data_IF_079718821628
#
_entry.id   IF_079718821628
#
_cell.length_a   1.000
_cell.length_b   1.000
_cell.length_c   1.000
_cell.angle_alpha   90.00
_cell.angle_beta   90.00
_cell.angle_gamma   90.00
#
_symmetry.space_group_name_H-M   'P 1'
#
loop_
_entity.id
_entity.type
_entity.pdbx_description
1 polymer ?
#
# COMPACT_ATOMS: atom_id res chain seq x y z
N UNK A 1 26.42 -61.46 5.06
CA UNK A 1 25.49 -61.24 4.52
C UNK A 1 24.75 -61.30 5.94
N UNK A 2 23.62 -59.72 6.51
CA UNK A 2 22.79 -59.98 7.04
C UNK A 2 22.71 -58.41 7.39
N UNK A 3 21.91 -57.35 6.33
CA UNK A 3 21.05 -56.39 6.46
C UNK A 3 21.38 -55.02 7.58
N UNK A 4 21.65 -54.27 7.04
CA UNK A 4 21.92 -52.83 7.63
C UNK A 4 20.29 -52.25 7.19
N UNK A 5 19.62 -52.06 8.20
CA UNK A 5 18.43 -51.36 8.32
C UNK A 5 18.62 -50.19 8.37
N UNK A 6 18.11 -49.21 7.51
CA UNK A 6 18.08 -47.70 7.18
C UNK A 6 16.48 -47.50 7.23
N UNK A 7 16.28 -46.98 8.59
CA UNK A 7 14.76 -46.21 9.06
C UNK A 7 15.10 -44.91 8.74
N UNK A 8 14.26 -44.67 7.36
CA UNK A 8 13.84 -42.91 6.56
C UNK A 8 13.00 -42.13 7.34
N UNK A 9 13.61 -41.40 8.30
CA UNK A 9 12.90 -40.63 8.63
C UNK A 9 12.48 -39.38 8.16
N UNK A 10 11.10 -39.74 7.76
CA UNK A 10 10.73 -38.47 7.07
C UNK A 10 9.99 -37.67 7.99
N UNK A 11 10.86 -36.38 7.38
CA UNK A 11 10.35 -35.15 8.33
C UNK A 11 9.74 -34.47 7.57
N UNK A 12 8.19 -34.85 8.32
CA UNK A 12 6.79 -33.91 7.45
C UNK A 12 7.17 -32.53 8.39
N UNK A 13 8.19 -31.61 7.52
CA UNK A 13 8.13 -30.17 8.15
C UNK A 13 6.35 -29.85 7.71
N UNK A 14 5.60 -29.04 8.98
CA UNK A 14 4.46 -28.12 8.56
C UNK A 14 4.88 -26.86 7.81
N UNK A 15 4.11 -26.42 6.66
CA UNK A 15 4.53 -25.39 6.22
C UNK A 15 3.81 -24.59 7.07
N UNK A 16 3.99 -23.36 7.78
CA UNK A 16 3.16 -22.50 8.30
C UNK A 16 2.32 -21.63 6.93
N UNK A 17 0.97 -21.76 6.29
CA UNK A 17 0.44 -21.13 6.09
C UNK A 17 -0.05 -20.09 6.80
N UNK A 18 0.86 -19.08 6.60
CA UNK A 18 0.50 -17.48 7.48
C UNK A 18 -0.70 -17.04 6.70
N UNK A 19 -1.55 -17.59 7.14
CA UNK A 19 -2.87 -16.73 6.94
C UNK A 19 -2.68 -15.10 7.18
N UNK A 20 -2.63 -14.33 6.05
CA UNK A 20 -2.90 -13.03 5.89
C UNK A 20 -3.65 -12.40 6.92
N UNK A 21 -4.07 -12.50 8.28
CA UNK A 21 -4.21 -11.35 9.22
C UNK A 21 -3.76 -10.18 9.11
N UNK A 22 -4.18 -9.28 7.76
CA UNK A 22 -4.05 -7.87 7.81
C UNK A 22 -4.32 -7.10 8.89
N UNK A 23 -3.52 -6.65 10.07
CA UNK A 23 -3.98 -5.75 11.35
C UNK A 23 -4.47 -4.27 10.17
N UNK A 24 -5.46 -3.81 10.77
CA UNK A 24 -5.88 -3.23 10.03
C UNK A 24 -5.03 -1.99 10.17
N UNK A 25 -4.91 -1.53 8.87
CA UNK A 25 -3.96 -0.09 8.28
C UNK A 25 -4.72 1.40 8.37
N UNK A 26 -4.37 2.06 9.63
CA UNK A 26 -5.09 3.36 10.11
C UNK A 26 -3.67 4.31 9.04
N UNK A 27 -4.70 5.12 8.85
CA UNK A 27 -3.92 6.89 8.40
C UNK A 27 -2.58 7.15 9.40
N UNK A 28 -2.71 7.22 11.04
CA UNK A 28 -1.62 6.95 11.66
C UNK A 28 -0.37 6.41 11.67
N UNK A 29 -0.68 5.15 11.87
CA UNK A 29 0.37 4.04 11.18
C UNK A 29 0.74 4.27 9.65
N UNK A 30 -0.07 4.80 8.81
CA UNK A 30 0.93 5.34 7.35
C UNK A 30 1.91 6.27 7.44
N UNK A 31 1.31 7.13 8.56
CA UNK A 31 2.20 8.31 8.81
C UNK A 31 3.47 8.00 9.41
N UNK A 32 3.16 7.39 10.66
CA UNK A 32 4.36 7.03 11.16
C UNK A 32 5.33 6.25 10.41
N UNK A 33 5.31 5.49 9.55
CA UNK A 33 5.59 4.41 8.24
C UNK A 33 6.50 5.89 7.66
N UNK A 34 5.80 6.74 6.77
CA UNK A 34 6.38 7.53 5.89
C UNK A 34 7.06 8.36 6.97
N UNK A 35 7.12 8.99 8.40
CA UNK A 35 8.01 9.86 8.83
C UNK A 35 9.79 8.97 9.24
N UNK A 36 9.35 7.43 9.52
CA UNK A 36 10.68 6.51 9.82
C UNK A 36 11.10 5.71 8.94
N UNK A 37 10.75 6.49 7.62
CA UNK A 37 11.26 6.37 5.83
C UNK A 37 12.37 6.89 5.99
N UNK A 38 13.21 6.59 5.24
CA UNK A 38 14.85 7.38 4.66
C UNK A 38 14.10 7.87 3.01
N UNK A 39 12.83 7.78 2.24
CA UNK A 39 11.94 8.22 1.36
C UNK A 39 11.31 9.55 1.72
N UNK A 40 11.37 10.30 1.18
CA UNK A 40 10.49 11.87 1.18
C UNK A 40 8.91 11.32 0.91
N UNK A 41 8.41 11.43 2.10
CA UNK A 41 6.64 11.70 1.46
C UNK A 41 6.42 12.74 1.65
N UNK A 42 4.92 13.27 0.58
CA UNK A 42 4.12 14.50 0.53
C UNK A 42 3.05 13.53 0.77
N UNK A 43 2.03 14.18 1.27
CA UNK A 43 0.56 13.78 1.97
C UNK A 43 -0.73 14.45 1.07
N UNK A 44 -1.18 13.61 0.01
CA UNK A 44 -2.04 14.04 -1.15
C UNK A 44 -3.15 14.06 -0.73
N UNK A 45 -4.36 15.27 -0.35
CA UNK A 45 -6.08 14.77 -0.34
C UNK A 45 -6.36 15.00 -2.38
N UNK A 46 -6.80 14.28 -3.35
CA UNK A 46 -7.27 14.41 -4.68
C UNK A 46 -8.19 13.32 -5.11
N UNK A 47 -7.94 13.57 -6.10
CA UNK A 47 -8.56 12.21 -7.20
C UNK A 47 -7.70 11.70 -8.30
N UNK A 48 -7.25 10.29 -7.85
CA UNK A 48 -6.51 9.72 -8.49
C UNK A 48 -7.21 9.01 -10.00
N UNK A 49 -6.40 9.29 -11.31
CA UNK A 49 -6.68 8.69 -12.30
C UNK A 49 -5.59 8.22 -12.87
N UNK A 50 -6.57 6.75 -13.37
CA UNK A 50 -5.52 5.73 -13.98
C UNK A 50 -6.38 4.82 -15.13
N UNK A 51 -5.34 4.02 -16.25
CA UNK A 51 -6.15 2.74 -16.78
C UNK A 51 -6.49 1.56 -15.50
N UNK A 52 -7.77 1.64 -14.87
CA UNK A 52 -8.11 0.95 -14.08
C UNK A 52 -8.34 -0.98 -15.19
N UNK A 53 -8.31 -1.15 -16.65
CA UNK A 53 -7.98 -2.03 -17.17
C UNK A 53 -6.65 -3.07 -16.97
N UNK A 54 -5.45 -1.69 -16.37
CA UNK A 54 -4.39 -2.82 -16.03
C UNK A 54 -4.01 -2.59 -14.74
N UNK A 55 -5.10 -2.68 -13.78
CA UNK A 55 -4.58 -3.64 -12.72
C UNK A 55 -4.43 -5.28 -12.50
N UNK A 56 -3.69 -5.12 -11.80
CA UNK A 56 -3.29 -7.36 -11.76
C UNK A 56 -5.05 -7.84 -11.72
N UNK A 57 -4.70 -8.98 -11.91
CA UNK A 57 -5.56 -10.02 -12.30
C UNK A 57 -4.88 -11.11 -12.31
N UNK A 58 -5.70 -11.40 -10.47
CA UNK A 58 -4.83 -12.87 -10.10
C UNK A 58 -5.48 -13.75 -11.17
N UNK A 59 -4.55 -15.00 -11.52
CA UNK A 59 -4.76 -15.96 -12.49
C UNK A 59 -4.98 -17.44 -11.49
N UNK A 60 -6.35 -17.87 -11.03
CA UNK A 60 -6.35 -18.55 -10.59
C UNK A 60 -6.07 -19.92 -10.73
N UNK A 61 -5.34 -19.93 -11.77
CA UNK A 61 -5.09 -21.31 -12.52
C UNK A 61 -3.70 -21.24 -12.57
N UNK A 62 -2.81 -20.48 -12.52
CA UNK A 62 -1.42 -20.62 -12.31
C UNK A 62 -1.29 -19.02 -11.75
N UNK A 63 -1.21 -19.19 -10.12
CA UNK A 63 -0.68 -18.09 -9.70
C UNK A 63 0.81 -17.36 -9.46
N UNK A 64 1.47 -17.92 -10.04
CA UNK A 64 2.80 -17.56 -10.71
C UNK A 64 2.77 -16.97 -11.70
N UNK A 65 1.76 -16.80 -12.23
CA UNK A 65 1.93 -15.79 -13.78
C UNK A 65 1.49 -14.72 -13.26
N UNK A 66 1.17 -14.70 -11.75
CA UNK A 66 0.35 -12.80 -12.00
C UNK A 66 2.01 -12.38 -11.19
N UNK A 67 2.30 -11.23 -11.85
CA UNK A 67 3.19 -10.57 -11.45
C UNK A 67 2.84 -9.90 -9.79
N UNK A 68 4.52 -10.08 -8.90
CA UNK A 68 3.99 -9.75 -7.59
C UNK A 68 4.19 -7.94 -7.07
N UNK A 69 4.41 -7.58 -8.13
CA UNK A 69 3.88 -6.18 -8.34
C UNK A 69 3.74 -5.32 -9.92
N UNK A 70 2.62 -4.72 -10.22
CA UNK A 70 2.54 -3.62 -11.27
C UNK A 70 2.24 -2.79 -11.12
N UNK A 71 3.26 -1.80 -11.84
CA UNK A 71 3.00 -0.48 -12.35
C UNK A 71 2.46 -0.04 -12.89
N UNK A 72 1.27 1.10 -12.71
CA UNK A 72 0.86 1.88 -13.40
C UNK A 72 0.67 3.51 -13.63
N UNK A 73 1.02 3.88 -14.89
CA UNK A 73 1.04 5.18 -15.31
C UNK A 73 -0.39 5.92 -14.28
N UNK A 74 -0.59 6.64 -13.66
CA UNK A 74 -1.85 7.34 -12.87
C UNK A 74 -1.66 8.61 -13.31
N UNK A 75 -2.22 9.86 -12.64
CA UNK A 75 -2.55 11.28 -12.07
C UNK A 75 -3.19 11.41 -11.18
N UNK A 76 -2.63 12.22 -9.83
CA UNK A 76 -3.00 12.51 -9.17
C UNK A 76 -3.19 13.74 -8.92
N UNK A 77 -4.59 14.61 -8.89
CA UNK A 77 -4.87 16.28 -8.84
C UNK A 77 -5.99 16.61 -7.54
N UNK A 78 -5.18 17.56 -6.41
CA UNK A 78 -5.94 17.64 -5.47
C UNK A 78 -5.12 18.77 -4.93
N UNK A 79 -4.45 18.67 -3.72
CA UNK A 79 -4.34 19.53 -2.72
C UNK A 79 -3.14 18.66 -1.60
N UNK A 80 -1.75 19.35 -1.30
CA UNK A 80 -1.10 18.58 -0.24
C UNK A 80 -1.59 19.07 0.70
N UNK A 81 -1.24 17.95 1.95
CA UNK A 81 -1.23 18.58 3.12
C UNK A 81 0.54 19.49 3.47
N UNK A 82 0.40 20.79 4.29
CA UNK A 82 0.93 21.39 4.31
C UNK A 82 0.97 22.38 5.99
N UNK A 83 1.89 22.82 6.59
CA UNK A 83 1.13 23.78 7.98
C UNK A 83 -0.05 24.45 8.07
N UNK A 84 -0.47 25.33 6.13
CA UNK A 84 -1.94 25.34 6.62
C UNK A 84 -2.84 24.51 6.49
N UNK A 85 -2.74 23.08 6.00
CA UNK A 85 -3.66 22.28 5.77
C UNK A 85 -3.53 21.38 4.41
N UNK A 86 -4.42 21.15 3.85
CA UNK A 86 -4.87 20.75 2.36
C UNK A 86 -5.08 21.74 1.79
N UNK A 87 -4.29 23.10 1.53
CA UNK A 87 -4.19 23.96 0.94
C UNK A 87 -3.19 24.11 -0.81
N UNK A 88 -1.93 23.46 -0.48
CA UNK A 88 -1.08 23.66 -1.84
C UNK A 88 -1.94 22.96 -3.12
N UNK A 89 -1.93 23.26 -3.93
CA UNK A 89 -2.05 22.58 -5.41
C UNK A 89 -1.61 21.52 -5.35
N UNK A 90 -2.12 20.30 -5.79
CA UNK A 90 -0.66 19.26 -6.26
C UNK A 90 -1.53 18.52 -7.55
N UNK A 91 -0.91 18.92 -8.67
CA UNK A 91 -1.34 18.11 -9.56
C UNK A 91 -0.30 17.65 -10.57
N UNK A 92 0.26 16.12 -10.52
CA UNK A 92 1.57 15.49 -10.73
C UNK A 92 0.96 14.27 -11.84
N UNK A 93 1.53 13.63 -12.23
CA UNK A 93 2.11 12.39 -12.64
C UNK A 93 2.29 11.72 -11.68
N UNK A 94 2.22 10.57 -11.46
CA UNK A 94 2.18 9.57 -9.95
C UNK A 94 2.32 8.12 -10.78
N UNK A 95 3.10 7.29 -10.09
CA UNK A 95 3.03 5.70 -10.48
C UNK A 95 2.40 5.04 -9.26
N UNK A 96 1.31 4.73 -10.10
CA UNK A 96 0.40 3.62 -8.99
C UNK A 96 0.98 2.22 -9.05
N UNK A 97 1.94 1.81 -8.05
CA UNK A 97 3.01 0.50 -7.44
C UNK A 97 1.75 -0.35 -6.90
N UNK A 98 1.23 -1.56 -7.43
CA UNK A 98 0.39 -2.78 -7.01
C UNK A 98 1.21 -3.51 -6.55
N UNK A 99 0.58 -4.21 -5.73
CA UNK A 99 1.48 -5.17 -4.95
C UNK A 99 0.51 -6.13 -4.95
N UNK A 100 0.78 -7.84 -4.95
CA UNK A 100 0.18 -8.66 -5.24
C UNK A 100 0.59 -9.85 -3.89
N UNK A 101 0.24 -10.54 -3.33
CA UNK A 101 1.17 -11.38 -1.97
C UNK A 101 -0.06 -12.67 -2.42
N UNK A 102 0.97 -13.57 -3.41
CA UNK A 102 0.23 -14.80 -3.62
C UNK A 102 -1.11 -14.41 -4.49
N UNK A 103 -1.69 -14.93 -4.16
CA UNK A 103 -3.54 -14.99 -4.82
C UNK A 103 -4.20 -13.63 -4.69
N UNK A 104 -3.68 -12.75 -3.63
CA UNK A 104 -4.14 -11.59 -3.22
C UNK A 104 -3.43 -10.18 -3.79
N UNK A 105 -4.13 -9.71 -4.55
CA UNK A 105 -3.48 -8.55 -5.44
C UNK A 105 -4.46 -7.00 -4.32
N UNK A 106 -3.65 -5.95 -4.47
CA UNK A 106 -3.94 -4.72 -3.78
C UNK A 106 -5.13 -3.84 -4.88
N UNK A 107 -6.15 -3.39 -4.71
CA UNK A 107 -6.73 -2.86 -5.98
C UNK A 107 -7.26 -1.24 -5.09
N UNK A 108 -7.18 -0.07 -6.19
CA UNK A 108 -7.30 0.97 -6.21
C UNK A 108 -9.04 1.44 -7.03
N UNK A 109 -10.12 2.51 -6.74
CA UNK A 109 -11.29 2.87 -7.35
C UNK A 109 -10.09 4.03 -8.33
N UNK A 110 -10.81 3.76 -9.48
CA UNK A 110 -10.58 4.90 -10.65
C UNK A 110 -11.29 6.03 -10.46
N UNK A 111 -10.97 7.71 -10.22
CA UNK A 111 -11.94 8.69 -10.32
C UNK A 111 -11.99 9.30 -8.89
N UNK A 112 -12.28 7.86 -7.71
CA UNK A 112 -12.95 8.97 -6.33
C UNK A 112 -12.00 9.62 -5.75
N UNK A 113 -12.42 10.35 -4.91
CA UNK A 113 -11.51 10.61 -3.80
C UNK A 113 -10.63 10.35 -2.89
N UNK A 114 -9.54 10.20 -3.08
CA UNK A 114 -8.38 9.57 -1.95
C UNK A 114 -7.26 10.55 -1.47
N UNK A 115 -6.99 9.77 -0.11
CA UNK A 115 -6.01 10.07 0.85
C UNK A 115 -4.76 9.36 -0.02
N UNK A 116 -3.55 10.27 -0.50
CA UNK A 116 -2.19 10.00 -0.59
C UNK A 116 -1.36 10.07 0.08
N UNK A 117 -0.18 8.96 0.42
CA UNK A 117 1.13 9.28 0.61
C UNK A 117 1.79 9.05 -0.34
N UNK A 118 2.42 9.92 -0.68
CA UNK A 118 3.16 10.17 -2.55
C UNK A 118 4.79 9.84 -2.32
N UNK A 119 5.34 9.03 -2.13
CA UNK A 119 6.72 9.08 -2.16
C UNK A 119 7.32 9.56 -3.50
N UNK A 120 8.37 10.56 -3.16
CA UNK A 120 8.84 11.43 -4.02
C UNK A 120 10.58 11.38 -4.39
N UNK A 121 9.99 10.29 -5.30
CA UNK A 121 11.75 9.83 -5.89
C UNK A 121 11.99 10.51 -7.04
N UNK A 122 13.75 10.42 -7.50
CA UNK A 122 14.26 10.48 -8.30
C UNK A 122 13.79 10.68 -10.32
N UNK A 123 13.41 9.32 -10.11
CA UNK A 123 12.77 8.64 -11.53
C UNK A 123 11.09 8.71 -11.74
N UNK A 124 10.74 9.63 -10.20
CA UNK A 124 9.11 10.20 -10.46
C UNK A 124 8.57 9.83 -9.16
N UNK A 125 7.05 10.00 -9.04
CA UNK A 125 6.44 9.98 -7.63
C UNK A 125 5.71 8.95 -7.82
N UNK A 126 5.64 8.09 -6.78
CA UNK A 126 4.94 6.54 -6.51
C UNK A 126 3.95 6.31 -5.08
N UNK A 127 2.90 6.05 -5.42
CA UNK A 127 2.23 5.25 -4.69
C UNK A 127 1.89 3.99 -4.18
N UNK A 128 2.36 3.29 -3.34
CA UNK A 128 2.40 1.85 -3.11
C UNK A 128 1.41 1.77 -2.78
N UNK A 129 0.87 -0.12 -2.89
CA UNK A 129 -0.18 -0.21 -2.37
C UNK A 129 -0.63 -1.80 -2.21
N UNK A 130 -0.59 -2.44 -0.95
CA UNK A 130 -0.68 -4.32 -1.07
C UNK A 130 -2.05 -4.59 -0.70
N UNK A 131 -1.86 -5.85 -0.77
CA UNK A 131 -3.65 -6.50 -0.33
C UNK A 131 -4.11 -6.14 1.57
N UNK A 132 -2.94 -5.44 1.89
CA UNK A 132 -2.56 -5.22 3.30
C UNK A 132 -3.12 -3.35 3.84
N UNK A 133 -3.33 -2.63 2.46
CA UNK A 133 -3.86 -1.17 2.39
C UNK A 133 -2.48 -1.01 1.70
N UNK A 134 -1.69 0.35 2.83
CA UNK A 134 -0.67 0.85 2.19
C UNK A 134 -0.89 2.09 1.83
N UNK A 135 -0.09 3.12 1.00
CA UNK A 135 -0.04 4.73 1.07
C UNK A 135 -1.41 4.97 0.26
N UNK A 136 -2.34 4.35 0.00
CA UNK A 136 -3.56 4.85 -0.89
C UNK A 136 -4.77 4.58 0.51
N UNK A 137 -5.90 5.12 0.83
CA UNK A 137 -6.78 5.34 1.43
C UNK A 137 -8.02 5.77 0.14
N UNK A 138 -8.83 5.15 0.05
CA UNK A 138 -10.20 5.63 -0.81
C UNK A 138 -10.85 6.16 0.45
N UNK A 139 -11.78 7.35 -0.63
CA UNK A 139 -12.87 7.97 -0.10
C UNK A 139 -12.46 7.96 1.79
N UNK A 140 -11.44 8.89 1.83
CA UNK A 140 -11.06 8.92 3.27
C UNK A 140 -12.01 9.85 3.94
N UNK A 141 -12.40 9.53 5.38
CA UNK A 141 -13.17 10.10 5.95
C UNK A 141 -12.76 11.14 6.76
N UNK A 142 -14.09 12.08 7.23
CA UNK A 142 -13.73 13.66 7.78
C UNK A 142 -12.71 13.15 9.12
N UNK A 143 -12.33 11.47 9.75
CA UNK A 143 -11.85 11.29 11.29
C UNK A 143 -10.27 11.23 10.55
N UNK A 144 -10.33 10.55 9.17
CA UNK A 144 -8.77 10.10 8.70
C UNK A 144 -8.11 11.82 8.10
N UNK A 145 -8.97 12.32 7.86
CA UNK A 145 -8.56 13.97 7.19
C UNK A 145 -7.80 14.97 8.57
N UNK A 146 -8.65 14.36 9.93
CA UNK A 146 -7.70 15.58 10.98
C UNK A 146 -7.04 14.19 11.68
N UNK A 147 -7.01 13.08 11.63
CA UNK A 147 -5.87 12.47 12.32
C UNK A 147 -4.75 12.79 11.63
N UNK A 148 -4.70 12.24 10.02
CA UNK A 148 -3.32 13.06 9.57
C UNK A 148 -3.00 14.02 9.85
N UNK A 149 -3.55 14.89 9.66
CA UNK A 149 -3.67 16.95 10.14
C UNK A 149 -2.84 16.70 11.88
N UNK A 150 -3.70 15.95 12.43
CA UNK A 150 -3.05 15.62 14.14
C UNK A 150 -1.32 15.85 13.72
N UNK A 151 -1.24 13.98 13.42
CA UNK A 151 -0.18 13.75 13.36
C UNK A 151 0.79 14.85 12.60
N UNK A 152 0.49 15.25 11.27
CA UNK A 152 1.59 16.12 11.15
C UNK A 152 1.92 17.63 12.01
N UNK A 153 0.83 18.22 12.70
CA UNK A 153 1.09 19.13 13.54
C UNK A 153 1.99 18.14 14.68
N UNK A 154 2.36 17.69 14.71
CA UNK A 154 3.41 17.28 16.00
C UNK A 154 2.55 16.37 17.09
N UNK A 155 1.16 16.27 17.11
CA UNK A 155 0.31 16.19 17.80
C UNK A 155 0.06 14.31 18.31
N UNK A 156 -0.80 14.36 19.16
CA UNK A 156 -0.99 12.64 19.38
C UNK A 156 -0.97 11.51 17.87
N UNK A 157 -0.01 11.15 17.26
CA UNK A 157 -0.38 10.00 16.01
C UNK A 157 -0.12 8.53 16.45
N UNK A 158 -1.21 8.32 17.16
CA UNK A 158 -1.26 6.90 17.44
C UNK A 158 -2.35 6.11 16.73
N UNK A 159 -1.82 5.05 16.45
CA UNK A 159 -2.69 4.07 15.40
C UNK A 159 -3.86 3.72 16.66
N UNK A 160 -5.15 4.35 16.52
CA UNK A 160 -6.36 3.78 16.97
C UNK A 160 -6.88 2.22 16.95
N UNK A 161 -6.34 1.41 17.77
CA UNK A 161 -6.12 0.04 17.83
C UNK A 161 -7.77 -0.38 17.65
#
# INVERSE_FOLDING_TARGET
MKKIILAAVVACTPVAAAALSCMPHSVQAAFQQAQESEAKFLVVRGRLEFDARKLPKTNRKDQRATPEQTRIAARLKGTSLSAKGFSTPYNQDVTLSVACFGPWCASAQRGTEVLAFVELGAQGNVISINPCGGNLFGTPTPKMIRAVKTCFAGGACTSIR
#
